data_IF_781417365377
#
_entry.id   IF_781417365377
#
_cell.length_a   1.000
_cell.length_b   1.000
_cell.length_c   1.000
_cell.angle_alpha   90.00
_cell.angle_beta   90.00
_cell.angle_gamma   90.00
#
_symmetry.space_group_name_H-M   'P 1'
#
loop_
_entity.id
_entity.type
_entity.pdbx_description
1 polymer ?
#
# COMPACT_ATOMS: atom_id res chain seq x y z
N UNK A 1 34.37 -13.89 42.15
CA UNK A 1 34.08 -12.45 42.71
C UNK A 1 32.18 -12.50 41.84
N UNK A 2 31.33 -13.56 42.13
CA UNK A 2 30.75 -13.43 43.46
C UNK A 2 29.69 -11.61 43.52
N UNK A 3 28.47 -11.33 42.70
CA UNK A 3 27.12 -11.25 44.01
C UNK A 3 26.19 -11.52 42.77
N UNK A 4 25.57 -12.51 44.19
CA UNK A 4 24.79 -13.24 43.64
C UNK A 4 23.45 -12.69 44.59
N UNK A 5 22.46 -11.98 44.16
CA UNK A 5 21.14 -11.56 44.28
C UNK A 5 19.88 -12.48 44.40
N UNK A 6 19.53 -13.20 45.42
CA UNK A 6 18.50 -14.00 45.46
C UNK A 6 17.24 -13.06 45.72
N UNK A 7 16.03 -13.78 45.02
CA UNK A 7 14.81 -13.74 45.36
C UNK A 7 13.78 -14.71 44.82
N UNK A 8 13.01 -14.95 45.80
CA UNK A 8 12.38 -16.49 46.02
C UNK A 8 11.54 -17.18 45.29
N UNK A 9 10.88 -17.57 45.93
CA UNK A 9 10.36 -18.97 44.60
C UNK A 9 9.08 -18.50 45.25
N UNK A 10 7.97 -17.92 45.00
CA UNK A 10 6.72 -17.85 44.38
C UNK A 10 6.15 -18.52 43.26
N UNK A 11 5.47 -19.63 43.12
CA UNK A 11 4.83 -20.53 41.93
C UNK A 11 3.49 -19.73 42.36
N UNK A 12 2.83 -18.97 41.55
CA UNK A 12 1.75 -18.49 41.46
C UNK A 12 0.89 -18.98 39.97
N UNK A 13 0.25 -19.91 39.93
CA UNK A 13 -0.23 -20.47 38.18
C UNK A 13 -1.41 -19.67 38.78
N UNK A 14 -1.32 -18.47 37.83
CA UNK A 14 -2.61 -17.31 37.34
C UNK A 14 -2.63 -17.99 36.08
N UNK A 15 -4.11 -18.64 36.26
CA UNK A 15 -4.72 -18.94 35.21
C UNK A 15 -5.50 -17.46 34.47
N UNK A 16 -5.05 -17.03 33.43
CA UNK A 16 -5.61 -15.64 33.07
C UNK A 16 -5.98 -16.25 31.86
N UNK A 17 -7.25 -16.85 31.67
CA UNK A 17 -8.16 -16.43 30.74
C UNK A 17 -8.91 -15.44 30.34
N UNK A 18 -7.51 -14.77 29.23
CA UNK A 18 -7.96 -14.16 28.64
C UNK A 18 -8.17 -13.94 27.46
N UNK A 19 -9.73 -14.39 27.30
CA UNK A 19 -10.33 -14.28 25.59
C UNK A 19 -9.89 -13.07 24.89
N UNK A 20 -9.40 -12.55 24.30
CA UNK A 20 -8.89 -11.94 23.40
C UNK A 20 -9.24 -12.48 21.93
N UNK A 21 -10.57 -13.00 21.69
CA UNK A 21 -11.30 -11.64 20.90
C UNK A 21 -10.43 -11.17 19.90
N UNK A 22 -11.72 -11.36 18.34
CA UNK A 22 -11.11 -11.53 17.64
C UNK A 22 -11.29 -9.61 17.20
N UNK A 23 -10.09 -8.81 17.35
CA UNK A 23 -10.03 -7.58 17.12
C UNK A 23 -9.02 -6.89 16.27
N UNK A 24 -8.36 -7.78 15.43
CA UNK A 24 -7.37 -7.17 14.08
C UNK A 24 -8.00 -6.71 13.13
N UNK A 25 -9.28 -7.67 12.39
CA UNK A 25 -9.71 -7.21 11.32
C UNK A 25 -10.08 -5.87 11.07
N UNK A 26 -10.73 -5.37 12.32
CA UNK A 26 -11.32 -3.74 12.26
C UNK A 26 -10.57 -2.72 12.32
N UNK A 27 -9.28 -2.47 12.54
CA UNK A 27 -7.80 -1.42 12.61
C UNK A 27 -8.04 -1.08 11.13
N UNK A 28 -7.48 -2.51 10.37
CA UNK A 28 -6.76 -2.45 9.02
C UNK A 28 -7.55 -2.25 7.95
N UNK A 29 -9.09 -2.09 8.06
CA UNK A 29 -9.65 -1.77 7.33
C UNK A 29 -10.26 0.37 7.57
N UNK A 30 -9.51 0.67 8.79
CA UNK A 30 -9.61 2.07 8.59
C UNK A 30 -8.42 2.59 8.09
N UNK A 31 -7.92 2.06 7.25
CA UNK A 31 -6.47 2.70 7.18
C UNK A 31 -6.10 2.50 5.32
N UNK A 32 -7.10 1.73 4.99
CA UNK A 32 -7.61 2.24 2.80
C UNK A 32 -8.28 3.51 3.18
N UNK A 33 -6.85 4.48 2.87
CA UNK A 33 -7.82 6.15 3.10
C UNK A 33 -7.66 6.05 1.58
N UNK A 34 -9.19 6.17 0.66
CA UNK A 34 -9.13 6.41 -0.40
C UNK A 34 -8.27 8.41 -1.06
N UNK A 35 -7.58 8.40 -2.19
CA UNK A 35 -7.02 9.20 -2.47
C UNK A 35 -7.82 10.92 -2.44
N UNK A 36 -9.18 10.40 -1.95
CA UNK A 36 -10.20 11.74 -2.10
C UNK A 36 -10.09 11.92 -0.13
N UNK A 37 -10.02 10.91 0.33
CA UNK A 37 -10.41 10.66 1.61
C UNK A 37 -8.93 11.76 2.52
N UNK A 38 -7.89 11.29 2.51
CA UNK A 38 -6.70 11.88 2.91
C UNK A 38 -6.73 13.50 2.94
N UNK A 39 -7.28 14.23 1.41
CA UNK A 39 -7.30 15.14 1.16
C UNK A 39 -8.01 16.11 1.82
N UNK A 40 -9.69 15.52 2.18
CA UNK A 40 -10.98 15.83 2.74
C UNK A 40 -10.77 16.07 4.07
N UNK A 41 -9.64 15.20 4.93
CA UNK A 41 -9.46 15.69 6.23
C UNK A 41 -8.14 16.59 6.64
N UNK A 42 -6.88 16.60 5.29
CA UNK A 42 -6.04 17.51 5.64
C UNK A 42 -6.99 19.24 5.46
N UNK A 43 -8.07 18.94 4.39
CA UNK A 43 -8.55 20.84 4.17
C UNK A 43 -9.44 20.59 5.09
N UNK A 44 -10.07 20.30 6.59
CA UNK A 44 -10.84 20.13 7.71
C UNK A 44 -12.49 20.35 7.24
N UNK A 45 -12.57 19.25 5.84
CA UNK A 45 -14.07 19.56 5.74
C UNK A 45 -15.00 18.70 6.48
N UNK A 46 -15.73 19.71 7.10
CA UNK A 46 -16.88 18.67 7.64
C UNK A 46 -17.76 18.40 7.16
N UNK A 47 -17.78 16.95 7.03
CA UNK A 47 -18.31 15.85 6.63
C UNK A 47 -19.93 14.91 7.29
N UNK A 48 -19.55 15.79 8.63
CA UNK A 48 -20.98 15.05 9.76
C UNK A 48 -22.55 15.67 8.86
N UNK A 49 -22.86 16.34 7.68
CA UNK A 49 -23.75 17.05 7.31
C UNK A 49 -24.21 16.67 6.09
N UNK A 50 -23.32 15.62 5.48
CA UNK A 50 -23.02 15.58 3.75
C UNK A 50 -24.29 14.19 4.26
N UNK A 51 -25.34 14.87 3.16
CA UNK A 51 -26.39 13.95 2.91
C UNK A 51 -26.01 12.57 2.65
N UNK A 52 -25.50 12.30 2.01
CA UNK A 52 -24.83 11.33 1.50
C UNK A 52 -23.95 10.46 2.01
N UNK A 53 -23.25 10.63 2.68
CA UNK A 53 -22.18 10.42 3.70
C UNK A 53 -23.14 9.77 5.27
N UNK A 54 -24.17 10.48 5.36
CA UNK A 54 -24.90 10.40 6.33
C UNK A 54 -26.15 8.91 5.97
N UNK A 55 -26.48 9.22 4.69
CA UNK A 55 -27.16 8.21 4.37
C UNK A 55 -26.59 6.67 4.07
N UNK A 56 -25.11 6.99 3.74
CA UNK A 56 -24.56 5.32 3.44
C UNK A 56 -23.56 5.27 3.71
N UNK A 57 -22.83 5.90 4.35
CA UNK A 57 -21.47 5.76 4.93
C UNK A 57 -20.33 6.78 4.57
N UNK A 58 -19.23 6.10 5.06
CA UNK A 58 -18.13 6.35 4.26
C UNK A 58 -17.97 5.52 3.16
N UNK A 59 -16.98 5.71 2.16
CA UNK A 59 -16.87 4.97 0.69
C UNK A 59 -15.50 4.18 0.88
N UNK A 60 -15.89 2.99 1.09
CA UNK A 60 -14.84 2.37 1.41
C UNK A 60 -14.65 1.57 0.28
N UNK A 61 -12.75 1.17 -0.04
CA UNK A 61 -12.57 0.86 -1.49
C UNK A 61 -12.52 -0.76 -1.25
N UNK A 62 -13.49 -1.41 -1.72
CA UNK A 62 -13.65 -3.33 -2.02
C UNK A 62 -12.60 -3.70 -3.00
N UNK A 63 -11.80 -4.78 -2.96
CA UNK A 63 -10.68 -5.03 -4.00
C UNK A 63 -11.09 -4.74 -4.80
N UNK A 64 -12.26 -4.89 -5.78
CA UNK A 64 -12.02 -4.78 -6.91
C UNK A 64 -12.88 -3.17 -7.47
N UNK A 65 -12.89 -2.12 -6.27
CA UNK A 65 -12.90 -0.54 -6.23
C UNK A 65 -11.51 0.12 -6.05
N UNK A 66 -11.68 1.55 -6.39
CA UNK A 66 -11.26 2.25 -5.89
C UNK A 66 -9.68 2.57 -6.79
N UNK A 67 -8.50 3.46 -5.97
CA UNK A 67 -7.68 3.78 -7.34
C UNK A 67 -6.46 3.07 -7.42
N UNK A 68 -6.47 2.81 -9.05
CA UNK A 68 -5.51 1.93 -10.08
C UNK A 68 -4.16 1.86 -8.89
N UNK A 69 -3.95 1.58 -8.05
CA UNK A 69 -2.17 1.51 -7.52
C UNK A 69 -2.01 0.15 -7.10
N UNK A 70 -0.61 -0.87 -6.99
CA UNK A 70 -0.65 -2.08 -6.82
C UNK A 70 -1.14 -2.16 -4.85
N UNK A 71 -2.02 -3.46 -5.23
CA UNK A 71 -2.61 -3.66 -3.70
C UNK A 71 -2.90 -2.78 -3.18
N UNK A 72 -3.65 -1.60 -3.46
CA UNK A 72 -4.21 -0.44 -2.99
C UNK A 72 -3.33 0.22 -2.10
N UNK A 73 -1.93 -0.02 -2.10
CA UNK A 73 -0.92 1.05 -1.52
C UNK A 73 -1.25 2.57 -1.97
N UNK A 74 -0.82 3.58 -1.36
CA UNK A 74 -0.75 4.88 -1.75
C UNK A 74 0.26 5.07 -3.07
N UNK A 75 -0.68 6.17 -3.73
CA UNK A 75 0.32 6.49 -4.72
C UNK A 75 0.73 7.30 -4.70
N UNK A 76 1.95 7.74 -5.14
CA UNK A 76 2.51 9.37 -5.26
C UNK A 76 3.37 9.07 -6.89
N UNK A 77 3.80 10.25 -7.38
CA UNK A 77 5.11 10.29 -8.17
C UNK A 77 5.81 10.66 -7.69
N UNK A 78 6.95 9.71 -7.00
CA UNK A 78 7.93 9.73 -6.51
C UNK A 78 9.01 10.18 -7.32
N UNK A 79 9.00 10.04 -8.61
CA UNK A 79 10.23 10.88 -9.47
C UNK A 79 10.05 12.15 -10.06
N UNK A 80 8.83 13.23 -9.82
CA UNK A 80 9.00 14.40 -9.63
C UNK A 80 8.87 15.02 -7.95
N UNK A 81 8.70 14.13 -6.96
CA UNK A 81 8.14 14.65 -4.88
C UNK A 81 9.70 13.74 -4.69
N UNK A 82 10.54 13.38 -4.21
CA UNK A 82 11.81 12.55 -3.75
C UNK A 82 11.28 13.08 -1.97
N UNK A 83 10.58 13.82 -1.47
CA UNK A 83 9.86 14.29 -0.09
C UNK A 83 9.15 12.92 0.78
N UNK A 84 8.98 12.44 0.01
CA UNK A 84 8.16 11.02 0.46
C UNK A 84 8.65 9.56 0.74
N UNK A 85 9.42 9.52 1.61
CA UNK A 85 9.82 8.38 2.41
C UNK A 85 8.93 7.08 2.41
N UNK A 86 9.47 6.04 1.94
CA UNK A 86 9.14 4.69 1.33
C UNK A 86 10.42 3.44 1.84
N UNK A 87 10.27 2.33 2.50
CA UNK A 87 11.06 1.51 2.66
C UNK A 87 11.07 0.76 1.16
N UNK A 88 10.13 0.55 0.62
CA UNK A 88 9.81 -0.25 -1.06
C UNK A 88 8.91 0.86 -1.34
N UNK A 89 9.43 0.96 -2.74
CA UNK A 89 9.00 1.81 -4.06
C UNK A 89 8.60 0.66 -4.83
N UNK A 90 7.11 0.56 -5.35
CA UNK A 90 6.87 0.27 -6.72
C UNK A 90 6.93 0.56 -8.10
N UNK A 91 7.80 0.83 -8.77
CA UNK A 91 8.27 1.67 -9.97
C UNK A 91 8.02 0.88 -11.56
N UNK A 92 7.08 1.09 -12.10
CA UNK A 92 6.71 0.32 -13.40
C UNK A 92 7.37 0.61 -14.67
N UNK A 93 8.00 0.01 -15.83
CA UNK A 93 8.51 0.13 -16.77
C UNK A 93 7.73 -0.30 -18.09
N UNK A 94 6.89 0.74 -19.04
CA UNK A 94 6.35 0.02 -20.12
C UNK A 94 7.44 -0.24 -21.00
N UNK A 95 7.87 -0.78 -21.28
CA UNK A 95 8.97 -1.35 -22.28
C UNK A 95 8.85 -2.90 -23.08
N UNK A 96 8.97 -2.92 -24.06
CA UNK A 96 8.79 -4.24 -24.78
C UNK A 96 9.49 -4.21 -26.43
N UNK A 97 10.08 -3.38 -26.49
CA UNK A 97 10.77 -3.43 -27.91
C UNK A 97 12.00 -4.20 -28.07
N UNK A 98 12.49 -4.94 -27.05
CA UNK A 98 13.37 -5.54 -26.80
C UNK A 98 13.20 -7.20 -27.07
N UNK A 99 11.65 -7.35 -27.33
CA UNK A 99 11.13 -8.88 -27.33
C UNK A 99 11.49 -9.21 -28.52
N UNK A 100 11.68 -10.50 -28.23
CA UNK A 100 12.32 -11.12 -29.98
C UNK A 100 10.96 -11.81 -30.46
N UNK A 101 9.97 -12.24 -30.08
CA UNK A 101 8.50 -12.78 -30.66
C UNK A 101 7.34 -11.88 -30.34
N UNK A 102 6.97 -11.96 -29.14
CA UNK A 102 5.77 -11.01 -28.96
C UNK A 102 6.18 -10.13 -28.15
N UNK A 103 5.34 -8.72 -28.71
CA UNK A 103 5.23 -7.71 -27.79
C UNK A 103 3.77 -7.02 -27.16
N UNK A 104 4.36 -6.61 -26.37
CA UNK A 104 2.72 -6.90 -25.07
C UNK A 104 3.06 -6.09 -24.00
N UNK A 105 4.73 -6.66 -23.18
CA UNK A 105 4.66 -6.19 -21.85
C UNK A 105 4.85 -5.03 -21.41
N UNK A 106 4.89 -3.82 -22.48
CA UNK A 106 4.64 -2.85 -21.88
C UNK A 106 3.03 -2.57 -21.27
N UNK A 107 2.29 -3.25 -21.31
CA UNK A 107 0.93 -3.61 -21.20
C UNK A 107 1.15 -3.84 -19.40
N UNK A 108 1.96 -5.02 -18.97
CA UNK A 108 2.29 -5.67 -17.73
C UNK A 108 2.05 -4.94 -16.69
N UNK A 109 2.86 -3.37 -16.18
CA UNK A 109 2.61 -2.23 -15.07
C UNK A 109 1.35 -2.61 -14.77
N UNK A 110 0.37 -1.84 -15.90
CA UNK A 110 -1.13 -1.92 -15.84
C UNK A 110 -1.82 -3.04 -15.37
N UNK A 111 -1.73 -4.13 -16.10
CA UNK A 111 -2.24 -5.23 -15.74
C UNK A 111 -1.82 -5.90 -14.53
N UNK A 112 -0.70 -5.83 -13.63
CA UNK A 112 -0.09 -6.28 -12.50
C UNK A 112 -1.15 -5.42 -11.75
N UNK A 113 -1.12 -3.70 -11.32
CA UNK A 113 -1.70 -3.53 -10.60
C UNK A 113 -2.90 -3.74 -10.78
N UNK A 114 -3.94 -4.13 -11.74
CA UNK A 114 -5.15 -4.61 -12.12
C UNK A 114 -5.37 -5.89 -11.40
N UNK A 115 -4.47 -6.67 -11.83
CA UNK A 115 -4.96 -8.37 -10.70
C UNK A 115 -4.35 -8.27 -9.47
N UNK A 116 -3.47 -7.10 -8.85
CA UNK A 116 -3.35 -7.09 -7.48
C UNK A 116 -4.46 -6.42 -6.88
N UNK A 117 -5.55 -6.35 -7.15
CA UNK A 117 -6.99 -5.60 -6.52
C UNK A 117 -7.12 -6.26 -5.92
N UNK A 118 -7.15 -7.71 -5.99
CA UNK A 118 -7.91 -8.98 -4.64
C UNK A 118 -6.64 -8.33 -3.35
N UNK A 119 -5.49 -8.53 -3.86
CA UNK A 119 -4.31 -8.37 -2.79
C UNK A 119 -4.66 -7.36 -1.31
N UNK A 120 -4.41 -7.29 -0.53
CA UNK A 120 -4.45 -6.19 0.48
C UNK A 120 -2.77 -6.33 1.36
N UNK A 121 -2.41 -5.76 1.98
CA UNK A 121 -1.61 -5.50 2.61
C UNK A 121 -1.39 -6.56 3.79
N UNK A 122 -2.20 -6.85 4.22
CA UNK A 122 -2.96 -7.39 5.71
C UNK A 122 -3.38 -8.87 5.13
N UNK A 123 -3.05 -9.18 3.94
CA UNK A 123 -3.45 -10.39 3.44
C UNK A 123 -2.30 -11.17 2.48
N UNK A 124 -1.34 -10.87 2.38
CA UNK A 124 -0.19 -11.14 1.88
C UNK A 124 0.79 -11.56 2.74
N UNK A 125 1.54 -12.84 2.88
CA UNK A 125 2.71 -12.91 3.43
C UNK A 125 4.09 -13.38 2.16
N UNK A 126 5.14 -13.10 2.69
CA UNK A 126 6.42 -13.51 2.42
C UNK A 126 6.46 -14.96 2.61
N UNK A 127 6.48 -15.56 1.35
CA UNK A 127 6.92 -17.28 0.81
C UNK A 127 7.52 -17.96 2.24
N UNK A 128 8.75 -17.11 2.35
CA UNK A 128 9.74 -17.63 3.55
C UNK A 128 9.93 -16.50 4.25
N UNK A 129 9.54 -17.18 5.48
CA UNK A 129 8.95 -16.34 6.59
C UNK A 129 7.50 -16.36 7.48
N UNK A 130 6.68 -16.25 6.41
CA UNK A 130 5.06 -16.20 6.49
C UNK A 130 4.61 -14.85 7.37
N UNK A 131 5.49 -14.01 7.14
CA UNK A 131 5.29 -12.83 7.97
C UNK A 131 5.07 -11.62 6.61
N UNK A 132 4.20 -10.50 6.98
CA UNK A 132 4.26 -9.22 5.64
C UNK A 132 5.25 -8.44 6.06
N UNK A 133 5.69 -7.86 4.79
CA UNK A 133 6.67 -6.54 4.99
C UNK A 133 6.04 -5.77 6.00
N UNK A 134 4.42 -5.23 6.07
CA UNK A 134 4.00 -4.43 6.70
C UNK A 134 3.88 -4.52 8.23
N UNK A 135 3.54 -6.00 8.32
CA UNK A 135 3.96 -6.75 9.86
C UNK A 135 5.58 -6.57 10.40
N UNK A 136 5.99 -6.48 9.37
CA UNK A 136 7.71 -6.03 10.31
C UNK A 136 7.86 -4.52 10.05
N UNK A 137 6.91 -3.64 9.51
CA UNK A 137 7.23 -2.13 9.36
C UNK A 137 7.29 -1.86 8.53
N UNK A 138 7.89 -2.01 7.60
CA UNK A 138 7.99 -1.52 5.91
C UNK A 138 7.15 -0.83 5.39
N UNK A 139 7.07 0.40 5.20
CA UNK A 139 6.06 1.45 4.39
C UNK A 139 6.36 0.92 2.48
N UNK A 140 4.99 1.09 2.03
CA UNK A 140 5.07 0.45 0.65
C UNK A 140 4.04 2.21 0.31
N UNK A 141 4.73 1.77 -1.05
CA UNK A 141 4.26 3.10 -1.98
C UNK A 141 3.84 2.14 -3.71
N UNK A 142 3.40 2.85 -4.23
CA UNK A 142 3.39 2.94 -5.68
C UNK A 142 3.97 4.45 -5.84
N UNK A 143 4.63 4.51 -6.77
CA UNK A 143 5.54 5.75 -7.99
C UNK A 143 5.04 5.82 -9.19
N UNK A 144 4.05 5.08 -9.57
CA UNK A 144 3.70 5.07 -10.68
C UNK A 144 4.81 4.11 -11.84
N UNK A 145 4.27 5.02 -12.93
CA UNK A 145 5.63 4.05 -14.23
C UNK A 145 6.73 5.63 -14.73
N UNK A 146 7.68 4.73 -15.17
CA UNK A 146 8.95 5.64 -15.79
C UNK A 146 8.02 5.98 -17.06
N UNK A 147 8.37 7.34 -17.52
CA UNK A 147 7.68 7.79 -18.80
C UNK A 147 8.78 6.87 -19.91
N UNK A 148 9.01 6.21 -20.42
CA UNK A 148 9.41 5.72 -21.69
C UNK A 148 8.48 5.26 -23.17
N UNK A 149 8.79 6.19 -23.81
CA UNK A 149 8.29 5.79 -25.26
C UNK A 149 9.44 4.87 -26.22
N UNK A 150 8.98 4.14 -26.82
CA UNK A 150 9.90 2.50 -27.86
C UNK A 150 11.02 3.48 -28.06
N UNK A 151 11.31 4.94 -28.33
CA UNK A 151 12.58 5.23 -28.54
C UNK A 151 13.11 6.51 -27.81
N UNK A 152 12.36 7.06 -26.76
CA UNK A 152 13.29 7.79 -25.97
C UNK A 152 12.62 7.83 -24.56
N UNK A 153 13.67 8.04 -23.33
CA UNK A 153 13.18 8.73 -22.46
C UNK A 153 12.70 9.80 -22.45
N UNK A 154 11.25 9.90 -21.56
CA UNK A 154 10.96 11.30 -21.04
C UNK A 154 11.88 12.26 -20.38
N UNK A 155 12.55 13.08 -21.20
CA UNK A 155 13.20 14.34 -20.62
C UNK A 155 14.39 14.79 -21.67
N UNK A 156 14.49 15.92 -22.31
CA UNK A 156 14.53 17.04 -21.47
C UNK A 156 13.39 17.96 -21.31
N UNK A 157 11.95 18.08 -22.43
CA UNK A 157 11.44 18.73 -21.83
C UNK A 157 10.16 18.99 -21.79
N UNK A 158 9.66 17.75 -21.16
CA UNK A 158 8.26 17.10 -20.53
C UNK A 158 6.99 17.31 -21.71
N UNK A 159 7.65 17.62 -23.09
CA UNK A 159 6.60 17.91 -24.26
C UNK A 159 6.43 16.35 -24.61
N UNK A 160 5.44 16.00 -24.70
CA UNK A 160 4.67 14.59 -25.57
C UNK A 160 4.23 15.04 -26.81
N UNK A 161 5.33 15.72 -27.95
CA UNK A 161 5.25 16.11 -28.92
C UNK A 161 3.92 14.66 -29.95
N UNK A 162 2.90 14.78 -30.02
CA UNK A 162 1.71 13.90 -29.92
C UNK A 162 2.06 13.27 -31.33
N UNK A 163 1.93 12.44 -31.90
CA UNK A 163 1.47 11.96 -33.43
C UNK A 163 1.16 11.08 -33.28
#
# INVERSE_FOLDING_TARGET
MILTGAFPAFLTLVLSATAQAHQESDFFYSQQRPLGQQRLMQDGVDISHEPWAQKYGLQPDIGYTGPLSFSHVPYTRCLEDGSVAFDIGLLGMPFDTTTSYRPGARFGPFGIRAGSRRQGLDRGSLAWGGVSPVEQGASILDCGDVCRVAFRTCGEHGQYDGY
#
